data_IF_639346495366
#
_entry.id   IF_639346495366
#
_cell.length_a   1.000
_cell.length_b   1.000
_cell.length_c   1.000
_cell.angle_alpha   90.00
_cell.angle_beta   90.00
_cell.angle_gamma   90.00
#
_symmetry.space_group_name_H-M   'P 1'
#
loop_
_entity.id
_entity.type
_entity.pdbx_description
1 polymer ?
#
# COMPACT_ATOMS: atom_id res chain seq x y z
N UNK A 1 -24.52 -85.15 28.84
CA UNK A 1 -23.81 -84.45 29.85
C UNK A 1 -22.59 -83.63 29.81
N UNK A 2 -22.55 -82.25 29.81
CA UNK A 2 -21.13 -81.72 29.00
C UNK A 2 -21.72 -80.44 28.16
N UNK A 3 -21.48 -78.93 28.70
CA UNK A 3 -22.24 -77.65 28.14
C UNK A 3 -20.84 -77.65 27.22
N UNK A 4 -21.96 -77.11 25.49
CA UNK A 4 -21.18 -76.65 24.95
C UNK A 4 -20.90 -74.88 25.13
N UNK A 5 -20.14 -74.23 25.46
CA UNK A 5 -20.11 -72.75 25.19
C UNK A 5 -18.80 -72.65 24.80
N UNK A 6 -18.77 -71.61 23.67
CA UNK A 6 -18.18 -70.90 23.01
C UNK A 6 -16.70 -70.28 22.99
N UNK A 7 -15.67 -70.54 22.76
CA UNK A 7 -14.54 -69.04 22.39
C UNK A 7 -14.75 -68.89 21.75
N UNK A 8 -14.13 -67.34 21.95
CA UNK A 8 -14.06 -65.88 21.35
C UNK A 8 -12.93 -65.96 20.54
N UNK A 9 -12.97 -65.60 19.43
CA UNK A 9 -11.83 -65.69 18.49
C UNK A 9 -11.69 -64.43 18.51
N UNK A 10 -10.46 -63.26 19.33
CA UNK A 10 -10.24 -62.20 19.25
C UNK A 10 -8.88 -61.81 17.71
N UNK A 11 -9.56 -61.28 16.74
CA UNK A 11 -9.13 -60.72 15.58
C UNK A 11 -7.99 -59.15 15.98
N UNK A 12 -6.74 -59.48 16.22
CA UNK A 12 -6.43 -58.23 16.58
C UNK A 12 -6.01 -57.44 15.24
N UNK A 13 -6.87 -56.37 15.24
CA UNK A 13 -6.46 -55.48 13.88
C UNK A 13 -5.01 -54.40 14.43
N UNK A 14 -4.01 -54.82 13.78
CA UNK A 14 -2.82 -53.82 13.49
C UNK A 14 -3.06 -52.41 13.28
N UNK A 15 -3.19 -51.66 13.90
CA UNK A 15 -3.58 -50.15 13.42
C UNK A 15 -1.46 -49.82 13.24
N UNK A 16 -1.84 -49.54 11.91
CA UNK A 16 -0.42 -49.06 11.36
C UNK A 16 -0.73 -47.50 11.79
N UNK A 17 -0.36 -47.03 12.46
CA UNK A 17 0.08 -45.44 12.71
C UNK A 17 1.11 -45.19 11.94
N UNK A 18 0.59 -44.44 10.70
CA UNK A 18 1.02 -43.62 9.60
C UNK A 18 1.46 -42.04 10.43
N UNK A 19 2.93 -42.27 10.58
CA UNK A 19 3.43 -40.57 10.96
C UNK A 19 3.32 -39.54 9.99
N UNK A 20 2.49 -39.15 10.16
CA UNK A 20 2.58 -37.90 9.36
C UNK A 20 3.56 -36.74 9.69
N UNK A 21 4.41 -37.21 8.23
CA UNK A 21 5.70 -36.29 8.81
C UNK A 21 5.46 -34.65 8.24
N UNK A 22 5.50 -33.69 9.61
CA UNK A 22 4.53 -32.45 9.23
C UNK A 22 6.17 -31.84 8.30
N UNK A 23 6.00 -31.59 7.18
CA UNK A 23 6.53 -30.82 5.84
C UNK A 23 6.20 -29.78 6.58
N UNK A 24 6.75 -28.54 7.22
CA UNK A 24 6.88 -27.52 8.13
C UNK A 24 7.04 -26.93 6.49
N UNK A 25 6.56 -25.71 6.13
CA UNK A 25 6.77 -24.67 4.89
C UNK A 25 8.04 -24.11 5.38
N UNK A 26 9.15 -24.79 4.79
CA UNK A 26 10.76 -23.78 4.94
C UNK A 26 10.10 -22.43 4.68
N UNK A 27 10.64 -21.60 5.34
CA UNK A 27 10.76 -20.02 4.83
C UNK A 27 11.30 -19.84 4.20
N UNK A 28 11.42 -19.94 2.71
CA UNK A 28 11.72 -19.39 1.60
C UNK A 28 12.51 -17.47 2.22
N UNK A 29 13.94 -18.16 3.28
CA UNK A 29 14.29 -16.96 3.31
C UNK A 29 14.89 -15.90 2.41
N UNK A 30 14.32 -14.68 1.57
CA UNK A 30 14.34 -14.00 0.51
C UNK A 30 16.43 -14.21 1.07
N UNK A 31 17.35 -14.43 0.26
CA UNK A 31 18.53 -14.43 0.13
C UNK A 31 18.64 -12.75 0.07
N UNK A 32 19.00 -12.31 1.47
CA UNK A 32 20.07 -10.95 1.22
C UNK A 32 21.17 -10.55 0.64
N UNK A 33 21.20 -9.81 -0.90
CA UNK A 33 22.09 -9.58 -1.62
C UNK A 33 23.22 -8.55 -1.18
N UNK A 34 23.40 -8.49 0.23
CA UNK A 34 24.20 -7.64 0.56
C UNK A 34 24.80 -8.46 1.61
N UNK A 35 25.69 -8.70 2.02
CA UNK A 35 26.46 -9.33 3.08
C UNK A 35 26.62 -8.41 4.54
N UNK A 36 26.28 -7.06 3.77
CA UNK A 36 26.73 -5.65 5.26
C UNK A 36 25.41 -5.53 5.54
N UNK A 37 24.35 -6.02 4.83
CA UNK A 37 22.54 -6.08 5.34
C UNK A 37 22.16 -7.29 5.80
N UNK A 38 21.72 -6.95 6.67
CA UNK A 38 21.00 -8.13 7.38
C UNK A 38 19.72 -8.10 6.78
N UNK A 39 18.85 -8.88 6.47
CA UNK A 39 17.35 -9.10 5.86
C UNK A 39 16.13 -8.64 6.85
N UNK A 40 16.71 -8.63 8.27
CA UNK A 40 15.55 -8.10 9.45
C UNK A 40 16.27 -6.66 9.66
N UNK A 41 17.46 -6.42 9.04
CA UNK A 41 17.52 -4.92 9.85
C UNK A 41 16.45 -3.96 9.64
N UNK A 42 15.96 -2.78 9.92
CA UNK A 42 14.69 -1.81 10.04
C UNK A 42 15.35 -1.63 8.32
N UNK A 43 16.16 -0.90 8.07
CA UNK A 43 16.46 -0.27 6.85
C UNK A 43 17.01 -1.28 5.68
N UNK A 44 16.56 -2.81 5.54
CA UNK A 44 16.96 -3.48 4.73
C UNK A 44 16.59 -3.01 3.45
N UNK A 45 14.87 -3.15 3.44
CA UNK A 45 14.07 -2.94 2.47
C UNK A 45 14.14 -1.54 1.59
N UNK A 46 14.87 -0.39 2.42
CA UNK A 46 15.13 1.18 1.98
C UNK A 46 16.51 0.87 0.89
N UNK A 47 17.52 -0.03 1.42
CA UNK A 47 18.55 -0.57 0.79
C UNK A 47 18.40 -1.27 -0.47
N UNK A 48 17.62 -1.89 -0.39
CA UNK A 48 17.15 -2.90 -1.60
C UNK A 48 16.79 -1.93 -3.11
N UNK A 49 15.65 -1.19 -2.05
CA UNK A 49 14.82 -0.24 -3.08
C UNK A 49 15.94 0.89 -3.43
N UNK A 50 16.57 1.48 -3.12
CA UNK A 50 17.60 2.80 -3.28
C UNK A 50 18.96 1.95 -4.43
N UNK A 51 19.25 0.48 -4.46
CA UNK A 51 19.99 0.18 -5.46
C UNK A 51 18.89 -0.66 -6.54
N UNK A 52 17.91 -0.47 -6.46
CA UNK A 52 16.93 -1.81 -7.44
C UNK A 52 16.65 -0.82 -8.59
N UNK A 53 16.92 0.62 -7.72
CA UNK A 53 16.37 1.70 -9.02
C UNK A 53 17.53 2.15 -9.44
N UNK A 54 18.76 1.94 -9.35
CA UNK A 54 20.12 2.66 -9.52
C UNK A 54 20.02 4.18 -8.78
N UNK A 55 19.84 4.41 -7.83
CA UNK A 55 19.81 5.50 -7.23
C UNK A 55 20.88 5.80 -5.94
N UNK A 56 20.99 4.62 -5.36
CA UNK A 56 22.47 4.45 -4.52
C UNK A 56 22.87 3.55 -5.02
N UNK A 57 24.14 3.16 -5.68
CA UNK A 57 24.58 1.85 -6.16
C UNK A 57 25.44 1.29 -4.75
N UNK A 58 25.82 -0.01 -5.02
CA UNK A 58 26.10 -1.24 -4.07
C UNK A 58 27.89 -0.44 -4.41
N UNK A 59 29.22 -0.85 -3.57
CA UNK A 59 30.38 -0.81 -3.74
C UNK A 59 31.20 -1.67 -5.04
N UNK A 60 31.62 -1.31 -5.45
CA UNK A 60 32.64 -2.37 -6.28
C UNK A 60 33.04 -3.42 -5.62
N UNK A 61 33.36 -4.12 -4.37
CA UNK A 61 33.44 -4.95 -3.76
C UNK A 61 31.83 -5.97 -3.62
N UNK A 62 31.04 -5.44 -4.12
CA UNK A 62 29.21 -5.98 -4.34
C UNK A 62 28.98 -5.93 -2.80
N UNK A 63 29.16 -4.84 -1.90
CA UNK A 63 29.21 -4.55 -0.12
C UNK A 63 27.81 -3.29 -0.20
N UNK A 64 27.01 -2.98 0.06
CA UNK A 64 26.32 -1.88 0.62
C UNK A 64 26.98 -0.97 1.48
N UNK A 65 28.32 -0.99 2.02
CA UNK A 65 28.71 -0.30 2.98
C UNK A 65 27.60 0.70 3.83
N UNK A 66 27.03 0.50 4.50
CA UNK A 66 26.30 1.11 5.37
C UNK A 66 25.85 2.16 6.12
N UNK A 67 27.35 2.32 7.12
CA UNK A 67 28.05 3.58 7.34
C UNK A 67 29.46 4.20 6.99
N UNK A 68 29.66 4.17 5.54
CA UNK A 68 30.12 5.00 4.69
C UNK A 68 29.36 6.55 4.90
N UNK A 69 29.83 7.80 4.92
CA UNK A 69 29.70 8.92 4.85
C UNK A 69 29.39 9.21 3.05
N UNK A 70 28.51 10.45 2.89
CA UNK A 70 28.31 10.27 1.50
C UNK A 70 28.41 11.83 1.31
N UNK A 71 29.11 12.15 0.46
CA UNK A 71 30.18 13.50 -0.12
C UNK A 71 28.70 14.33 -0.71
N UNK A 72 28.35 15.42 -0.42
CA UNK A 72 27.90 16.35 -0.79
C UNK A 72 27.48 16.53 -2.10
N UNK A 73 28.58 16.20 -3.28
CA UNK A 73 28.22 15.68 -4.48
C UNK A 73 27.69 14.44 -5.11
N UNK A 74 27.71 13.25 -4.29
CA UNK A 74 27.30 11.94 -4.28
C UNK A 74 25.58 12.31 -3.83
N UNK A 75 25.15 13.40 -2.91
CA UNK A 75 24.39 13.16 -2.62
C UNK A 75 23.46 14.12 -3.66
N UNK A 76 24.09 15.04 -4.18
CA UNK A 76 23.59 15.94 -5.22
C UNK A 76 22.69 15.23 -6.57
N UNK A 77 23.95 14.20 -7.00
CA UNK A 77 23.38 13.04 -7.69
C UNK A 77 22.65 11.75 -7.73
N UNK A 78 22.40 11.35 -6.36
CA UNK A 78 21.26 10.67 -5.43
C UNK A 78 19.74 11.27 -5.33
N UNK A 79 20.49 12.36 -5.20
CA UNK A 79 18.72 13.21 -4.91
C UNK A 79 18.28 13.61 -6.29
N UNK A 80 19.24 13.75 -7.53
CA UNK A 80 18.43 14.04 -8.60
C UNK A 80 17.68 12.77 -9.29
N UNK A 81 18.56 11.29 -9.39
CA UNK A 81 18.18 10.57 -9.53
C UNK A 81 16.67 9.99 -8.94
N UNK A 82 16.54 10.05 -7.60
CA UNK A 82 14.86 10.06 -6.81
C UNK A 82 14.15 10.69 -7.53
N UNK A 83 14.49 11.95 -7.69
CA UNK A 83 13.55 12.97 -8.15
C UNK A 83 13.09 12.86 -9.80
N UNK A 84 14.30 12.38 -10.20
CA UNK A 84 13.55 12.51 -11.99
C UNK A 84 13.75 11.02 -12.30
N UNK A 85 13.62 9.70 -11.44
CA UNK A 85 14.11 7.93 -11.84
C UNK A 85 15.16 8.08 -13.01
N UNK A 86 14.51 7.61 -14.79
CA UNK A 86 15.11 7.15 -15.39
C UNK A 86 15.67 9.09 -16.74
N UNK A 87 14.77 9.83 -16.17
CA UNK A 87 15.01 11.17 -16.67
C UNK A 87 16.43 11.51 -16.36
N UNK A 88 17.35 11.94 -17.18
CA UNK A 88 18.48 12.46 -17.15
C UNK A 88 18.43 14.04 -17.43
N UNK A 89 19.09 14.89 -15.99
CA UNK A 89 19.29 16.53 -15.80
C UNK A 89 19.76 16.64 -17.29
N UNK A 90 19.14 17.85 -17.63
CA UNK A 90 19.88 19.05 -18.83
C UNK A 90 21.34 18.97 -18.55
N UNK A 91 22.14 18.60 -19.93
CA UNK A 91 23.34 18.50 -20.07
C UNK A 91 24.21 19.75 -18.95
N UNK A 92 25.32 20.14 -18.57
CA UNK A 92 25.94 20.69 -17.87
C UNK A 92 26.66 21.55 -18.68
N UNK A 93 26.19 23.01 -19.00
CA UNK A 93 26.50 23.67 -20.21
C UNK A 93 28.01 25.20 -19.38
N UNK A 94 27.49 24.91 -18.28
CA UNK A 94 28.40 25.91 -17.69
C UNK A 94 28.91 25.38 -16.11
N UNK A 95 29.67 25.91 -15.63
CA UNK A 95 29.71 25.73 -13.72
C UNK A 95 29.10 26.07 -13.21
N UNK A 96 28.26 25.55 -12.32
CA UNK A 96 26.87 25.74 -11.82
C UNK A 96 27.74 26.48 -9.88
N UNK A 97 28.79 26.13 -9.60
CA UNK A 97 29.71 26.94 -8.54
C UNK A 97 31.33 26.82 -9.13
N UNK A 98 32.22 27.43 -8.19
CA UNK A 98 33.72 28.18 -8.82
C UNK A 98 34.52 26.26 -8.49
N UNK A 99 33.93 26.01 -7.42
CA UNK A 99 34.75 24.54 -7.24
C UNK A 99 34.08 23.52 -8.15
N UNK A 100 33.09 23.59 -9.08
CA UNK A 100 32.20 22.05 -9.38
C UNK A 100 32.89 22.50 -11.29
N UNK A 101 33.90 22.38 -11.66
CA UNK A 101 34.05 22.85 -13.14
C UNK A 101 32.93 21.57 -14.18
N UNK A 102 33.07 22.09 -15.10
CA UNK A 102 32.24 21.63 -16.15
C UNK A 102 31.98 20.03 -16.49
N UNK A 103 33.59 19.75 -16.37
CA UNK A 103 33.79 17.70 -16.48
C UNK A 103 33.72 17.42 -15.30
N UNK A 104 33.15 17.36 -13.83
CA UNK A 104 33.06 17.31 -12.98
C UNK A 104 31.55 16.28 -13.37
N UNK A 105 31.38 14.66 -12.98
CA UNK A 105 30.35 14.24 -13.25
C UNK A 105 29.27 14.22 -12.52
N UNK A 106 29.03 15.14 -11.49
CA UNK A 106 27.98 15.56 -10.93
C UNK A 106 28.10 16.82 -10.85
N UNK A 107 28.11 17.67 -12.26
CA UNK A 107 28.17 19.03 -12.58
C UNK A 107 26.16 19.13 -13.01
N UNK A 108 26.19 18.07 -13.78
CA UNK A 108 24.58 18.15 -14.21
C UNK A 108 23.25 18.31 -12.97
N UNK A 109 23.79 17.45 -12.55
CA UNK A 109 22.72 17.17 -11.10
C UNK A 109 22.88 18.42 -10.12
N UNK A 110 24.03 18.80 -9.70
CA UNK A 110 24.16 20.11 -9.42
C UNK A 110 23.40 21.69 -9.87
N UNK A 111 23.81 21.26 -11.05
CA UNK A 111 23.07 22.27 -11.61
C UNK A 111 21.86 22.50 -11.82
N UNK A 112 21.03 21.17 -11.60
CA UNK A 112 19.74 20.81 -11.76
C UNK A 112 19.18 21.21 -10.31
N UNK A 113 19.62 20.96 -9.50
CA UNK A 113 19.40 21.21 -8.14
C UNK A 113 19.53 22.22 -7.84
N UNK A 114 20.35 23.16 -8.24
CA UNK A 114 20.71 24.70 -8.21
C UNK A 114 19.76 25.14 -8.81
N UNK A 115 19.11 24.95 -9.76
CA UNK A 115 17.81 25.49 -10.74
C UNK A 115 16.45 25.44 -10.02
N UNK A 116 16.52 24.22 -9.23
CA UNK A 116 14.90 24.41 -8.20
C UNK A 116 15.42 24.59 -6.74
N UNK A 117 16.26 25.86 -6.54
CA UNK A 117 16.77 26.33 -5.40
C UNK A 117 17.16 25.79 -4.32
N UNK A 118 18.19 24.01 -5.08
CA UNK A 118 18.07 23.22 -3.76
C UNK A 118 19.68 23.24 -3.69
N UNK A 119 20.71 23.97 -2.96
CA UNK A 119 22.36 23.78 -2.70
C UNK A 119 22.57 24.93 -1.96
N UNK A 120 24.34 25.15 -1.48
CA UNK A 120 24.50 26.35 -0.58
C UNK A 120 24.11 27.74 -1.30
N UNK A 121 24.28 29.09 -0.78
CA UNK A 121 23.30 30.44 -1.36
C UNK A 121 24.79 30.93 -1.96
N UNK A 122 25.82 30.43 -1.59
CA UNK A 122 27.11 31.40 -2.09
C UNK A 122 28.02 30.32 -3.82
N UNK A 123 28.72 31.07 -3.82
CA UNK A 123 29.65 30.76 -5.02
C UNK A 123 30.54 28.97 -5.14
N UNK A 124 30.63 28.49 -3.97
CA UNK A 124 31.29 27.44 -4.07
C UNK A 124 30.38 26.87 -3.27
N UNK A 125 30.41 25.17 -3.72
CA UNK A 125 29.64 23.87 -3.50
C UNK A 125 30.18 23.36 -2.64
N UNK A 126 31.38 23.40 -2.11
CA UNK A 126 31.95 22.40 -1.31
C UNK A 126 32.02 20.81 -1.68
N UNK A 127 32.41 19.79 -2.92
CA UNK A 127 31.66 18.86 -3.07
C UNK A 127 32.40 17.43 -2.67
N UNK A 128 33.41 17.49 -1.83
CA UNK A 128 33.77 16.58 -0.72
C UNK A 128 33.19 16.66 1.06
N UNK A 129 32.44 17.65 1.18
CA UNK A 129 32.31 17.97 2.32
C UNK A 129 30.74 16.65 2.57
N UNK A 130 30.87 16.60 4.04
CA UNK A 130 29.78 15.46 4.04
C UNK A 130 28.45 16.39 4.55
N UNK A 131 27.13 15.84 4.38
CA UNK A 131 26.50 16.85 4.62
C UNK A 131 25.63 16.26 5.93
N UNK A 132 24.37 17.14 6.68
CA UNK A 132 24.16 16.64 7.73
C UNK A 132 22.35 16.52 7.65
N UNK A 133 22.36 15.42 8.42
CA UNK A 133 21.01 15.21 8.76
C UNK A 133 19.81 16.40 8.14
N UNK A 134 19.83 17.61 8.98
CA UNK A 134 19.30 18.95 9.16
C UNK A 134 19.57 19.27 7.70
N UNK A 135 20.49 19.24 6.75
CA UNK A 135 20.49 19.65 5.47
C UNK A 135 19.63 18.99 4.54
N UNK A 136 19.68 17.31 4.73
CA UNK A 136 19.44 16.81 4.15
C UNK A 136 17.39 17.04 4.15
N UNK A 137 17.26 17.06 5.50
CA UNK A 137 15.25 17.52 5.72
C UNK A 137 14.84 18.66 5.02
N UNK A 138 15.99 19.75 4.64
CA UNK A 138 15.52 21.20 4.24
C UNK A 138 15.48 20.64 2.45
N UNK A 139 16.65 20.13 1.96
CA UNK A 139 16.61 19.32 0.70
C UNK A 139 15.49 18.66 0.24
N UNK A 140 15.17 17.54 0.78
CA UNK A 140 13.83 16.88 0.71
C UNK A 140 12.83 17.61 0.46
N UNK A 141 12.67 18.62 1.60
CA UNK A 141 10.90 19.51 1.64
C UNK A 141 11.35 20.18 0.25
N UNK A 142 12.19 20.71 0.27
CA UNK A 142 12.45 21.86 -1.26
C UNK A 142 12.26 21.04 -2.13
N UNK A 143 12.28 19.67 -2.34
CA UNK A 143 12.34 19.21 -3.63
C UNK A 143 11.14 18.61 -4.07
N UNK A 144 9.96 18.65 -2.85
CA UNK A 144 8.89 18.10 -2.56
C UNK A 144 7.93 19.56 -2.91
N UNK A 145 8.60 20.36 -3.60
CA UNK A 145 7.70 22.14 -3.46
C UNK A 145 6.32 21.70 -4.05
N UNK A 146 5.63 20.96 -4.48
CA UNK A 146 4.05 21.06 -4.24
C UNK A 146 3.63 21.12 -3.17
N UNK A 147 4.52 20.69 -2.43
CA UNK A 147 4.06 20.97 -0.77
C UNK A 147 4.18 22.49 -0.09
N UNK A 148 2.65 22.72 0.63
CA UNK A 148 3.46 24.36 1.06
C UNK A 148 4.29 24.11 1.50
N UNK A 149 4.96 25.13 2.12
CA UNK A 149 6.19 25.63 3.03
C UNK A 149 5.91 25.27 4.22
N UNK A 150 6.45 24.54 4.87
CA UNK A 150 5.83 24.07 6.39
C UNK A 150 5.63 25.47 7.41
N UNK A 151 4.42 25.35 8.57
CA UNK A 151 4.71 26.78 9.26
C UNK A 151 5.88 26.63 10.10
N UNK A 152 5.76 28.06 10.48
CA UNK A 152 7.28 28.03 11.62
C UNK A 152 6.84 26.73 13.03
N UNK A 153 7.60 26.76 13.11
CA UNK A 153 7.85 25.38 14.49
C UNK A 153 7.15 26.29 15.99
N UNK A 154 6.03 25.65 16.23
CA UNK A 154 5.46 25.98 17.25
C UNK A 154 5.49 24.99 18.74
N UNK A 155 6.27 24.11 18.45
CA UNK A 155 6.60 23.13 19.71
C UNK A 155 7.75 22.02 18.79
N UNK A 156 8.62 21.55 19.84
CA UNK A 156 9.92 20.89 19.09
C UNK A 156 9.76 19.55 18.58
N UNK A 157 9.86 19.26 16.92
CA UNK A 157 9.50 18.04 16.82
C UNK A 157 10.55 16.62 17.24
N UNK A 158 11.71 16.85 17.95
CA UNK A 158 12.83 16.29 18.73
C UNK A 158 12.81 16.77 19.83
N UNK A 159 13.35 16.10 21.01
CA UNK A 159 14.46 17.44 22.28
C UNK A 159 15.45 17.91 21.70
N UNK A 160 16.42 17.86 20.69
CA UNK A 160 17.34 18.08 20.25
C UNK A 160 17.55 19.00 19.13
N UNK A 161 16.14 19.58 18.69
CA UNK A 161 15.70 19.92 17.76
C UNK A 161 15.24 21.56 18.33
N UNK A 162 15.94 21.97 18.18
CA UNK A 162 15.43 24.16 19.01
C UNK A 162 14.66 24.52 17.48
N UNK A 163 13.22 25.30 18.63
CA UNK A 163 12.09 25.85 17.57
C UNK A 163 13.07 26.99 16.88
N UNK A 164 14.10 27.74 16.99
CA UNK A 164 14.41 28.78 16.71
C UNK A 164 15.28 28.27 15.36
N UNK A 165 15.36 27.06 15.65
CA UNK A 165 16.33 26.56 14.28
C UNK A 165 15.94 26.35 12.98
N UNK A 166 16.23 27.32 11.94
CA UNK A 166 15.84 27.42 10.48
C UNK A 166 15.51 26.21 9.92
N UNK A 167 15.83 24.94 10.28
CA UNK A 167 15.38 23.47 9.83
C UNK A 167 14.41 23.36 10.57
N UNK A 168 13.85 23.76 11.80
CA UNK A 168 12.94 23.34 12.19
C UNK A 168 11.21 22.45 11.78
N UNK A 169 11.33 23.68 10.98
CA UNK A 169 9.98 22.97 10.05
C UNK A 169 9.73 21.84 9.02
N UNK A 170 11.08 21.89 8.61
CA UNK A 170 11.56 20.80 7.53
C UNK A 170 11.98 19.70 8.38
N UNK A 171 12.28 19.18 9.27
CA UNK A 171 12.49 18.47 10.15
C UNK A 171 11.12 18.08 10.90
N UNK A 172 10.19 18.85 11.47
CA UNK A 172 8.81 18.73 11.71
C UNK A 172 8.17 18.01 10.61
N UNK A 173 8.09 18.30 9.74
CA UNK A 173 6.95 17.95 8.39
C UNK A 173 7.67 16.64 8.24
N UNK A 174 9.15 16.05 7.86
CA UNK A 174 9.90 14.81 7.85
C UNK A 174 9.59 13.95 8.60
N UNK A 175 9.64 14.58 10.08
CA UNK A 175 9.45 13.46 11.27
C UNK A 175 7.67 13.27 11.15
N UNK A 176 6.58 14.13 10.91
CA UNK A 176 4.95 13.69 10.95
C UNK A 176 5.25 12.62 9.59
N UNK A 177 5.49 12.85 8.53
CA UNK A 177 5.60 12.16 7.28
C UNK A 177 6.28 11.03 7.29
N UNK A 178 6.76 10.29 8.78
CA UNK A 178 7.76 9.53 8.71
C UNK A 178 9.00 8.80 7.87
N UNK A 179 8.91 10.08 7.26
CA UNK A 179 10.55 10.24 6.10
C UNK A 179 11.56 9.71 6.74
N UNK A 180 12.22 10.77 8.06
CA UNK A 180 13.10 10.04 9.48
C UNK A 180 12.85 9.89 10.56
N UNK A 181 12.32 8.79 11.07
CA UNK A 181 12.15 8.08 12.23
C UNK A 181 13.13 8.84 13.51
N UNK A 182 12.77 9.25 14.15
CA UNK A 182 13.93 9.74 15.49
C UNK A 182 14.65 8.19 15.47
N UNK A 183 16.12 8.14 16.08
CA UNK A 183 16.48 7.65 16.79
C UNK A 183 15.63 6.75 18.24
N UNK A 184 16.39 5.23 18.53
CA UNK A 184 15.26 5.32 19.69
C UNK A 184 15.51 6.07 21.36
N UNK A 185 16.53 6.91 21.32
CA UNK A 185 16.33 7.87 22.00
C UNK A 185 15.07 9.02 22.07
N UNK A 186 14.91 9.36 20.83
CA UNK A 186 13.53 10.09 20.39
C UNK A 186 14.46 11.40 19.87
N UNK A 187 15.93 11.14 19.37
CA UNK A 187 16.37 12.30 18.81
C UNK A 187 16.66 12.43 17.43
N UNK A 188 16.83 13.49 17.10
CA UNK A 188 16.57 13.60 15.33
C UNK A 188 18.11 13.66 14.75
N UNK A 189 19.57 14.27 15.60
CA UNK A 189 20.53 14.16 15.06
C UNK A 189 21.15 15.14 14.57
N UNK A 190 20.71 16.83 14.28
CA UNK A 190 20.69 17.63 13.12
C UNK A 190 22.06 17.78 12.68
N UNK A 191 22.74 17.36 13.15
CA UNK A 191 24.04 17.56 13.33
C UNK A 191 24.78 16.58 12.73
N UNK A 192 24.52 15.02 12.89
CA UNK A 192 24.46 13.92 12.16
C UNK A 192 25.51 14.00 11.04
N UNK A 193 26.17 13.20 10.70
CA UNK A 193 26.76 12.73 9.15
C UNK A 193 25.71 12.18 8.43
N UNK A 194 25.47 12.64 7.40
CA UNK A 194 24.77 11.52 6.44
C UNK A 194 25.82 10.46 5.63
N UNK A 195 25.08 9.21 6.18
CA UNK A 195 26.04 8.03 5.93
C UNK A 195 25.04 7.34 4.46
N UNK A 196 25.27 6.29 4.06
CA UNK A 196 24.63 5.30 2.64
C UNK A 196 23.17 4.97 3.21
N UNK A 197 23.24 4.94 4.12
CA UNK A 197 21.92 4.02 5.28
C UNK A 197 21.02 5.11 5.42
N UNK A 198 21.45 6.26 6.18
CA UNK A 198 20.57 7.01 6.29
C UNK A 198 20.14 7.64 4.98
N UNK A 199 20.80 8.07 4.13
CA UNK A 199 20.54 8.17 2.56
C UNK A 199 19.28 7.47 1.83
N UNK A 200 19.58 6.00 1.99
CA UNK A 200 18.78 5.21 1.87
C UNK A 200 17.26 5.35 2.24
N UNK A 201 17.30 5.72 3.75
CA UNK A 201 15.91 5.32 4.35
C UNK A 201 15.25 6.65 3.64
N UNK A 202 16.07 7.81 3.95
CA UNK A 202 15.64 9.58 3.70
C UNK A 202 15.06 9.29 2.09
N UNK A 203 15.72 8.51 1.22
CA UNK A 203 15.40 8.87 -0.51
C UNK A 203 14.27 8.16 -0.46
N UNK A 204 13.84 6.90 -0.04
CA UNK A 204 13.00 5.58 -0.30
C UNK A 204 12.07 6.41 0.36
N UNK A 205 12.25 6.75 1.48
CA UNK A 205 10.38 7.23 2.39
C UNK A 205 10.01 8.78 1.56
N UNK A 206 10.91 9.46 1.75
CA UNK A 206 10.42 10.83 0.72
C UNK A 206 10.36 10.33 -0.52
N UNK A 207 9.95 9.47 -1.22
CA UNK A 207 9.75 9.04 -2.39
C UNK A 207 8.22 8.35 -2.27
N UNK A 208 8.01 7.42 -1.26
CA UNK A 208 7.06 7.17 -1.19
C UNK A 208 5.69 8.10 -0.56
N UNK A 209 6.68 9.01 0.14
CA UNK A 209 5.38 10.22 0.59
C UNK A 209 5.42 11.17 -0.37
N UNK A 210 6.00 11.32 -1.72
CA UNK A 210 5.34 11.60 -3.25
C UNK A 210 5.00 11.05 -3.87
N UNK A 211 4.52 9.25 -3.57
CA UNK A 211 3.87 8.42 -4.73
C UNK A 211 3.10 7.32 -3.74
N UNK A 212 2.27 8.29 -3.42
CA UNK A 212 1.14 7.55 -2.64
C UNK A 212 -0.05 7.92 -3.20
N UNK A 213 -1.03 7.03 -2.73
CA UNK A 213 -2.29 7.34 -2.94
C UNK A 213 -2.93 7.70 -1.86
N UNK A 214 -4.41 8.17 -1.94
CA UNK A 214 -5.22 8.39 -0.75
C UNK A 214 -6.60 7.73 -0.82
N UNK A 215 -7.48 7.28 0.64
CA UNK A 215 -8.87 6.87 -0.02
C UNK A 215 -9.51 8.02 0.89
N UNK A 216 -11.07 7.75 0.29
CA UNK A 216 -11.74 8.86 1.24
C UNK A 216 -13.02 8.02 0.84
N UNK A 217 -13.90 8.63 1.75
CA UNK A 217 -15.45 7.80 1.87
C UNK A 217 -16.11 8.51 2.93
N UNK A 218 -17.74 8.00 3.17
CA UNK A 218 -18.52 8.67 4.30
C UNK A 218 -17.85 8.37 5.52
N UNK A 219 -17.65 8.90 6.53
CA UNK A 219 -18.38 10.42 6.91
C UNK A 219 -17.78 11.26 6.65
N UNK A 220 -16.21 11.31 6.00
CA UNK A 220 -15.34 12.36 5.59
C UNK A 220 -16.63 13.74 4.74
N UNK A 221 -17.48 13.70 4.75
CA UNK A 221 -18.34 14.58 3.72
C UNK A 221 -17.99 16.24 4.41
N UNK A 222 -17.70 17.07 3.73
CA UNK A 222 -17.17 18.36 3.81
C UNK A 222 -16.34 18.21 4.67
N UNK A 223 -15.17 17.30 4.65
CA UNK A 223 -14.34 17.98 5.53
C UNK A 223 -13.06 18.14 4.65
N UNK A 224 -12.32 18.48 5.07
CA UNK A 224 -10.83 19.39 4.39
C UNK A 224 -10.06 17.36 4.01
N UNK A 225 -10.09 17.36 2.42
CA UNK A 225 -9.41 16.28 1.57
C UNK A 225 -7.75 16.40 1.76
N UNK A 226 -7.01 15.04 2.12
CA UNK A 226 -5.78 14.97 1.46
C UNK A 226 -5.30 15.61 -0.19
N UNK A 227 -4.14 16.38 -0.31
CA UNK A 227 -3.93 16.96 -1.23
C UNK A 227 -2.66 16.27 -1.68
N UNK A 228 -2.01 16.05 -2.98
CA UNK A 228 -0.53 15.96 -3.27
C UNK A 228 -0.33 14.25 -3.32
N UNK A 229 -1.55 13.67 -3.40
CA UNK A 229 -1.58 12.19 -4.23
C UNK A 229 -1.45 11.78 -5.20
N UNK A 230 -1.13 10.93 -5.83
CA UNK A 230 -1.08 10.30 -6.81
C UNK A 230 -2.02 9.40 -7.40
N UNK A 231 -3.06 8.70 -6.44
CA UNK A 231 -4.31 8.61 -6.73
C UNK A 231 -5.62 8.55 -5.88
N UNK A 232 -6.71 8.86 -6.36
CA UNK A 232 -7.75 8.96 -5.29
C UNK A 232 -8.41 7.26 -5.21
N UNK A 233 -8.71 7.11 -4.18
CA UNK A 233 -9.51 5.72 -3.56
C UNK A 233 -11.37 6.43 -3.61
N UNK A 234 -11.99 6.31 -4.08
CA UNK A 234 -13.23 6.61 -3.56
C UNK A 234 -14.49 5.68 -2.96
N UNK A 235 -14.90 5.41 -1.69
CA UNK A 235 -16.24 4.51 -1.38
C UNK A 235 -17.24 4.90 -2.01
N UNK A 236 -17.96 4.20 -2.75
CA UNK A 236 -19.27 4.54 -3.26
C UNK A 236 -20.42 4.63 -2.15
N UNK A 237 -20.51 3.68 -1.31
CA UNK A 237 -21.18 3.56 -0.18
C UNK A 237 -20.93 4.12 1.07
N UNK A 238 -22.22 4.13 1.73
CA UNK A 238 -22.14 5.19 2.73
C UNK A 238 -22.31 3.98 4.30
N UNK A 239 -20.84 3.29 4.07
CA UNK A 239 -20.71 2.33 5.47
C UNK A 239 -21.79 1.02 4.82
N UNK A 240 -22.29 0.65 4.14
CA UNK A 240 -23.31 -0.18 3.75
C UNK A 240 -23.33 -0.05 2.41
N UNK A 241 -23.68 -1.86 1.83
CA UNK A 241 -23.85 -2.29 0.78
C UNK A 241 -24.86 -1.31 -0.10
N UNK A 242 -26.22 -1.15 0.86
CA UNK A 242 -27.44 -0.71 -0.05
C UNK A 242 -27.60 0.71 0.33
N UNK A 243 -26.19 1.56 0.62
CA UNK A 243 -26.37 2.93 1.07
C UNK A 243 -25.77 3.46 0.00
N UNK A 244 -25.60 4.74 -0.87
CA UNK A 244 -24.42 5.20 -1.13
C UNK A 244 -23.99 6.57 -0.62
N UNK A 245 -23.05 6.76 -0.82
CA UNK A 245 -22.04 7.83 -0.23
C UNK A 245 -22.46 9.72 -1.24
N UNK A 246 -23.50 10.53 -0.23
CA UNK A 246 -24.02 11.64 -0.53
C UNK A 246 -22.48 12.27 -0.70
N UNK A 247 -21.36 12.43 -0.62
CA UNK A 247 -20.54 13.20 -1.37
C UNK A 247 -19.82 12.25 -2.28
N UNK A 248 -19.88 11.46 -3.05
CA UNK A 248 -19.74 10.77 -3.82
C UNK A 248 -19.46 11.39 -5.04
N UNK A 249 -19.80 12.35 -5.73
CA UNK A 249 -19.65 13.14 -7.11
C UNK A 249 -18.56 14.24 -6.46
N UNK A 250 -18.54 14.82 -5.74
CA UNK A 250 -17.52 15.72 -4.87
C UNK A 250 -15.85 15.03 -4.83
N UNK A 251 -16.67 14.03 -4.17
CA UNK A 251 -15.05 13.07 -3.78
C UNK A 251 -14.36 12.32 -5.03
N UNK A 252 -15.14 12.05 -5.83
CA UNK A 252 -14.70 11.58 -7.68
C UNK A 252 -14.06 12.76 -8.23
N UNK A 253 -14.68 13.88 -8.13
CA UNK A 253 -13.90 15.19 -8.56
C UNK A 253 -12.98 15.18 -7.95
N UNK A 254 -12.45 15.16 -6.88
CA UNK A 254 -11.21 15.78 -6.22
C UNK A 254 -10.05 14.29 -6.01
N UNK A 255 -10.58 13.45 -6.30
CA UNK A 255 -9.66 12.07 -6.84
C UNK A 255 -9.13 12.11 -8.10
N UNK A 256 -10.27 13.16 -9.28
CA UNK A 256 -9.49 13.61 -10.01
C UNK A 256 -8.75 14.80 -10.34
N UNK A 257 -8.41 15.42 -9.66
CA UNK A 257 -6.95 16.23 -8.96
C UNK A 257 -5.95 15.60 -8.71
N UNK A 258 -5.98 14.34 -8.47
CA UNK A 258 -4.65 13.81 -8.20
C UNK A 258 -3.05 13.45 -9.34
N UNK A 259 -2.23 13.69 -8.90
CA UNK A 259 -1.08 13.84 -10.37
C UNK A 259 -0.73 12.76 -11.35
N UNK A 260 -1.39 11.70 -11.09
CA UNK A 260 -1.35 10.46 -11.58
C UNK A 260 -0.04 10.06 -12.16
N UNK A 261 0.86 10.09 -10.85
CA UNK A 261 2.15 9.29 -10.43
C UNK A 261 2.03 7.78 -10.17
N UNK A 262 2.79 6.97 -9.67
CA UNK A 262 2.81 5.50 -9.42
C UNK A 262 1.93 4.71 -10.05
N UNK A 263 1.84 4.56 -11.54
CA UNK A 263 1.13 3.69 -12.15
C UNK A 263 -0.35 3.25 -11.67
N UNK A 264 -0.96 4.14 -11.36
CA UNK A 264 -1.68 3.40 -11.13
C UNK A 264 -3.07 4.83 -11.03
N UNK A 265 -4.76 4.22 -11.72
CA UNK A 265 -5.27 5.13 -12.51
C UNK A 265 -5.56 6.26 -11.26
N UNK A 266 -5.35 7.79 -11.69
CA UNK A 266 -5.74 8.32 -10.97
C UNK A 266 -7.40 8.50 -9.94
N UNK A 267 -8.39 7.74 -10.62
CA UNK A 267 -9.67 7.54 -9.77
C UNK A 267 -9.70 6.21 -9.81
N UNK A 268 -10.14 6.04 -8.69
CA UNK A 268 -10.76 4.00 -8.21
C UNK A 268 -11.70 4.78 -6.93
N UNK A 269 -12.34 3.25 -7.54
CA UNK A 269 -13.54 3.19 -6.21
C UNK A 269 -13.63 2.11 -5.51
N UNK A 270 -13.65 1.86 -4.33
CA UNK A 270 -14.70 1.06 -3.69
C UNK A 270 -15.76 0.70 -2.74
N UNK A 271 -16.09 -0.21 -2.89
CA UNK A 271 -17.59 -0.82 -2.91
C UNK A 271 -17.76 -1.97 -1.44
N UNK A 272 -18.58 -1.15 -0.43
CA UNK A 272 -18.85 -2.32 0.29
C UNK A 272 -19.26 -3.63 0.05
N UNK A 273 -18.86 -4.63 0.77
CA UNK A 273 -19.18 -6.08 0.61
C UNK A 273 -19.64 -6.71 1.63
N UNK A 274 -21.24 -7.19 1.40
CA UNK A 274 -21.67 -8.75 2.69
C UNK A 274 -22.51 -9.59 2.12
N UNK A 275 -22.61 -10.24 2.93
CA UNK A 275 -23.51 -11.45 2.66
C UNK A 275 -24.74 -11.85 3.72
N UNK A 276 -26.07 -11.32 3.98
CA UNK A 276 -26.47 -10.96 4.54
C UNK A 276 -27.36 -12.20 4.97
N UNK A 277 -26.93 -13.22 4.31
CA UNK A 277 -27.95 -14.99 4.33
C UNK A 277 -29.21 -15.07 4.31
N UNK A 278 -30.25 -14.18 3.85
CA UNK A 278 -31.34 -14.00 3.39
C UNK A 278 -32.36 -13.81 4.94
N UNK A 279 -31.43 -13.00 5.84
CA UNK A 279 -32.04 -12.42 7.36
C UNK A 279 -32.52 -11.41 7.14
N UNK A 280 -34.34 -11.68 7.20
CA UNK A 280 -35.05 -10.51 7.02
C UNK A 280 -34.61 -8.93 6.34
N UNK A 281 -33.79 -9.74 4.98
CA UNK A 281 -33.28 -8.30 4.43
C UNK A 281 -33.81 -8.29 3.17
N UNK A 282 -34.55 -7.00 3.01
CA UNK A 282 -35.70 -6.36 1.94
C UNK A 282 -35.23 -6.53 0.40
N UNK A 283 -33.49 -6.35 0.74
CA UNK A 283 -33.05 -6.35 -1.01
C UNK A 283 -32.13 -7.94 -1.20
N UNK A 284 -32.29 -9.13 -0.56
CA UNK A 284 -32.35 -10.30 -1.05
C UNK A 284 -32.89 -11.13 -2.06
N UNK A 285 -32.22 -11.10 -3.38
CA UNK A 285 -33.02 -11.90 -4.50
C UNK A 285 -33.81 -12.84 -3.61
N UNK A 286 -35.29 -13.01 -4.62
CA UNK A 286 -36.28 -14.15 -4.73
C UNK A 286 -36.06 -15.00 -6.10
N UNK A 287 -35.34 -14.31 -6.81
CA UNK A 287 -35.12 -15.15 -8.45
C UNK A 287 -34.22 -14.95 -8.72
N UNK A 288 -33.52 -15.70 -10.01
CA UNK A 288 -32.43 -15.22 -10.55
C UNK A 288 -31.79 -16.61 -11.64
N UNK A 289 -31.30 -16.58 -12.36
CA UNK A 289 -29.98 -17.52 -12.84
C UNK A 289 -28.70 -17.60 -12.91
N UNK A 290 -28.14 -18.50 -12.14
CA UNK A 290 -26.73 -18.24 -11.76
C UNK A 290 -26.10 -19.33 -11.62
N UNK A 291 -24.35 -18.71 -12.09
CA UNK A 291 -23.36 -20.45 -12.14
C UNK A 291 -23.61 -21.63 -11.35
N UNK A 292 -24.40 -20.78 -10.19
CA UNK A 292 -24.65 -22.14 -9.35
C UNK A 292 -25.91 -22.55 -8.98
N UNK A 293 -26.94 -22.13 -10.31
CA UNK A 293 -28.67 -22.37 -10.63
C UNK A 293 -29.23 -21.59 -10.30
N UNK A 294 -30.78 -22.24 -10.04
CA UNK A 294 -31.35 -20.65 -10.18
C UNK A 294 -31.42 -20.66 -8.35
N UNK A 295 -31.77 -19.18 -8.42
CA UNK A 295 -31.95 -18.12 -6.81
C UNK A 295 -33.49 -18.90 -6.82
N UNK A 296 -34.20 -19.13 -5.35
CA UNK A 296 -35.12 -19.06 -5.50
C UNK A 296 -35.40 -18.62 -3.91
N UNK A 297 -34.83 -17.92 -3.37
CA UNK A 297 -35.32 -16.64 -2.05
C UNK A 297 -34.46 -17.38 -1.09
N UNK A 298 -33.90 -18.80 -0.76
CA UNK A 298 -33.57 -19.22 0.04
C UNK A 298 -31.95 -18.77 0.19
N UNK A 299 -31.43 -18.76 1.45
CA UNK A 299 -29.84 -18.80 1.61
C UNK A 299 -29.01 -19.81 0.90
N UNK A 300 -28.74 -19.90 -0.52
CA UNK A 300 -28.02 -20.40 -1.28
C UNK A 300 -27.08 -19.76 -1.45
N UNK A 301 -26.27 -20.83 -2.33
CA UNK A 301 -24.81 -20.16 -2.94
C UNK A 301 -25.54 -19.37 -4.32
N UNK A 302 -26.48 -19.54 -5.02
CA UNK A 302 -27.06 -19.20 -6.26
C UNK A 302 -27.60 -17.48 -5.63
N UNK A 303 -28.77 -17.60 -4.64
CA UNK A 303 -28.82 -16.14 -4.20
C UNK A 303 -27.57 -15.50 -3.66
N UNK A 304 -26.66 -15.91 -3.51
CA UNK A 304 -25.65 -15.24 -2.70
C UNK A 304 -25.27 -14.69 -3.72
N UNK A 305 -24.74 -15.41 -4.83
CA UNK A 305 -24.25 -14.87 -5.96
C UNK A 305 -25.45 -13.96 -6.48
N UNK A 306 -26.33 -13.94 -7.03
CA UNK A 306 -27.58 -13.26 -7.59
C UNK A 306 -27.30 -11.35 -6.27
N UNK A 307 -27.34 -12.13 -4.83
CA UNK A 307 -27.17 -10.80 -4.51
C UNK A 307 -25.95 -9.86 -4.43
N UNK A 308 -24.94 -10.65 -4.93
CA UNK A 308 -23.69 -10.07 -5.37
C UNK A 308 -24.03 -9.17 -6.45
N UNK A 309 -24.32 -9.94 -7.56
CA UNK A 309 -24.83 -9.38 -8.82
C UNK A 309 -25.53 -8.00 -8.61
N UNK A 310 -26.78 -7.82 -7.78
CA UNK A 310 -27.60 -6.87 -7.93
C UNK A 310 -27.04 -5.36 -6.92
N UNK A 311 -25.97 -6.09 -6.03
CA UNK A 311 -25.16 -4.80 -5.40
C UNK A 311 -24.44 -4.06 -6.04
N UNK A 312 -23.15 -4.86 -6.67
CA UNK A 312 -23.22 -4.47 -7.73
C UNK A 312 -22.97 -3.61 -9.01
N UNK A 313 -24.60 -4.27 -9.44
CA UNK A 313 -25.29 -2.83 -10.47
C UNK A 313 -25.78 -2.10 -9.98
N UNK A 314 -26.35 -1.67 -8.26
CA UNK A 314 -26.72 -0.63 -7.78
C UNK A 314 -25.54 0.37 -7.98
N UNK A 315 -24.54 -0.22 -7.46
CA UNK A 315 -23.03 0.99 -7.52
C UNK A 315 -22.81 1.09 -8.65
N UNK A 316 -22.69 0.54 -9.88
CA UNK A 316 -22.65 0.63 -10.85
C UNK A 316 -23.22 2.42 -11.66
N UNK A 317 -24.66 1.83 -11.61
CA UNK A 317 -25.67 3.18 -11.45
C UNK A 317 -25.11 4.22 -10.32
N UNK A 318 -25.01 3.94 -9.49
CA UNK A 318 -24.74 5.39 -8.56
C UNK A 318 -23.23 6.26 -9.07
N UNK A 319 -22.56 5.38 -9.67
CA UNK A 319 -21.26 5.68 -9.85
C UNK A 319 -21.41 6.35 -11.36
N UNK A 320 -22.28 6.23 -12.66
CA UNK A 320 -22.62 6.80 -13.90
C UNK A 320 -23.25 7.99 -13.99
N UNK A 321 -23.86 8.49 -12.62
CA UNK A 321 -24.61 9.92 -12.25
C UNK A 321 -22.91 10.68 -12.61
N UNK A 322 -22.00 10.07 -12.20
CA UNK A 322 -20.67 11.12 -11.71
C UNK A 322 -19.35 10.99 -12.67
N UNK A 323 -19.24 9.86 -12.94
CA UNK A 323 -18.11 8.92 -14.05
C UNK A 323 -18.37 7.84 -14.57
N UNK A 324 -17.55 7.64 -15.68
CA UNK A 324 -18.03 6.45 -16.71
C UNK A 324 -17.22 5.09 -15.57
N UNK A 325 -17.90 4.28 -15.21
CA UNK A 325 -17.80 2.86 -14.44
C UNK A 325 -16.68 2.45 -14.92
N UNK A 326 -16.39 2.18 -16.51
CA UNK A 326 -15.58 1.05 -17.21
C UNK A 326 -14.17 1.95 -17.51
N UNK A 327 -14.45 3.65 -16.69
CA UNK A 327 -12.88 4.20 -16.62
C UNK A 327 -12.08 4.06 -15.29
N UNK A 328 -13.02 3.42 -14.47
CA UNK A 328 -12.12 3.86 -12.95
C UNK A 328 -12.11 2.04 -12.47
N UNK A 329 -10.58 1.69 -11.50
CA UNK A 329 -10.66 0.64 -10.87
C UNK A 329 -11.65 0.53 -9.68
N UNK A 330 -12.19 -0.79 -9.54
CA UNK A 330 -13.07 -1.15 -8.31
C UNK A 330 -12.35 -2.15 -7.68
N UNK A 331 -12.44 -1.62 -6.06
CA UNK A 331 -12.19 -2.58 -5.29
C UNK A 331 -13.43 -3.19 -4.44
N UNK A 332 -13.42 -4.29 -4.01
CA UNK A 332 -14.22 -5.35 -3.65
C UNK A 332 -13.88 -4.94 -1.90
N UNK A 333 -14.59 -4.05 -0.86
CA UNK A 333 -14.03 -4.03 0.33
C UNK A 333 -14.84 -5.17 1.38
N UNK A 334 -13.91 -6.16 1.13
CA UNK A 334 -14.45 -7.84 1.86
C UNK A 334 -13.63 -7.42 2.87
N UNK A 335 -14.34 -6.59 3.95
CA UNK A 335 -13.75 -6.77 5.79
C UNK A 335 -14.98 -7.07 6.44
N UNK A 336 -14.41 -7.50 8.08
CA UNK A 336 -15.40 -7.91 9.05
C UNK A 336 -15.61 -6.45 9.64
N UNK A 337 -16.33 -6.08 9.90
CA UNK A 337 -16.44 -5.15 11.20
C UNK A 337 -17.08 -5.81 12.44
N UNK A 338 -16.05 -6.04 13.20
CA UNK A 338 -16.49 -6.17 14.69
C UNK A 338 -17.31 -5.15 15.34
N UNK A 339 -17.16 -4.08 15.07
CA UNK A 339 -17.72 -3.32 15.84
C UNK A 339 -19.45 -2.77 15.55
N UNK A 340 -19.53 -3.70 14.50
CA UNK A 340 -21.11 -3.40 13.88
C UNK A 340 -21.64 -2.27 13.32
N UNK A 341 -20.76 -1.23 13.29
CA UNK A 341 -21.52 -0.01 12.78
C UNK A 341 -21.47 0.11 11.18
N UNK A 342 -20.63 -0.41 10.27
CA UNK A 342 -20.71 -0.67 8.99
C UNK A 342 -20.91 -1.75 8.50
N UNK A 343 -22.04 -2.14 7.54
CA UNK A 343 -23.15 -2.87 7.52
C UNK A 343 -22.60 -4.30 6.70
N UNK A 344 -21.32 -4.49 6.67
CA UNK A 344 -20.44 -5.73 6.03
C UNK A 344 -20.91 -6.87 6.55
N UNK A 345 -22.22 -7.33 6.75
CA UNK A 345 -22.54 -8.30 7.45
C UNK A 345 -22.01 -9.73 6.63
N UNK A 346 -21.32 -10.68 7.16
CA UNK A 346 -20.71 -11.37 6.34
C UNK A 346 -22.13 -13.30 6.88
N UNK A 347 -22.02 -14.05 5.95
CA UNK A 347 -22.86 -15.03 6.29
C UNK A 347 -21.85 -15.98 7.59
N UNK A 348 -22.14 -16.44 8.69
CA UNK A 348 -21.05 -17.31 9.83
C UNK A 348 -21.47 -19.01 9.89
N UNK A 349 -22.58 -18.90 9.04
CA UNK A 349 -23.36 -20.40 9.18
C UNK A 349 -22.52 -21.37 8.80
N UNK A 350 -23.25 -22.51 8.65
CA UNK A 350 -21.76 -23.52 7.70
C UNK A 350 -22.31 -23.51 6.28
N UNK A 351 -20.88 -23.57 5.76
CA UNK A 351 -21.06 -23.63 4.30
C UNK A 351 -21.12 -21.73 4.02
N UNK A 352 -20.74 -20.89 5.40
CA UNK A 352 -21.32 -19.45 5.27
C UNK A 352 -20.24 -19.26 3.84
N UNK A 353 -18.71 -19.50 4.41
CA UNK A 353 -17.97 -19.29 3.52
C UNK A 353 -17.83 -19.53 2.02
N UNK A 354 -18.55 -20.15 1.03
CA UNK A 354 -18.82 -20.68 -0.05
C UNK A 354 -19.89 -19.92 -0.84
N UNK A 355 -20.89 -19.05 0.48
CA UNK A 355 -21.90 -17.95 -0.40
C UNK A 355 -21.24 -17.13 0.06
N UNK A 356 -20.38 -16.70 0.87
CA UNK A 356 -19.17 -15.20 0.96
C UNK A 356 -18.89 -14.98 -0.48
N UNK A 357 -18.42 -16.19 -0.73
CA UNK A 357 -17.12 -16.25 -1.92
C UNK A 357 -18.08 -15.43 -3.02
N UNK A 358 -19.11 -16.64 -3.43
CA UNK A 358 -20.24 -16.26 -4.29
C UNK A 358 -20.76 -15.01 -4.31
N UNK A 359 -21.17 -14.24 -3.50
CA UNK A 359 -21.05 -13.17 -3.52
C UNK A 359 -20.60 -12.22 -4.34
N UNK A 360 -19.12 -12.24 -3.83
CA UNK A 360 -17.77 -11.16 -4.79
C UNK A 360 -18.20 -11.90 -6.17
N UNK A 361 -17.94 -13.12 -6.57
CA UNK A 361 -18.24 -13.52 -7.56
C UNK A 361 -19.01 -12.91 -8.66
N UNK A 362 -20.17 -12.93 -8.10
CA UNK A 362 -21.28 -12.07 -8.82
C UNK A 362 -21.55 -10.70 -8.68
N UNK A 363 -20.13 -9.86 -7.73
CA UNK A 363 -20.13 -8.70 -7.70
C UNK A 363 -19.41 -8.62 -8.80
N UNK A 364 -17.99 -9.18 -9.16
CA UNK A 364 -16.89 -9.23 -10.24
C UNK A 364 -17.54 -9.45 -11.18
N UNK A 365 -18.41 -10.45 -11.72
CA UNK A 365 -19.16 -10.54 -12.77
C UNK A 365 -19.92 -9.52 -13.21
N UNK A 366 -20.62 -8.68 -12.03
CA UNK A 366 -21.77 -7.73 -12.65
C UNK A 366 -20.87 -6.21 -13.45
N UNK A 367 -19.87 -5.98 -12.43
CA UNK A 367 -18.73 -5.13 -12.38
C UNK A 367 -18.14 -5.35 -14.60
N UNK A 368 -17.72 -6.10 -14.21
CA UNK A 368 -17.20 -6.75 -16.08
C UNK A 368 -18.07 -6.52 -16.78
N UNK A 369 -19.54 -7.37 -16.58
CA UNK A 369 -20.82 -6.66 -17.74
C UNK A 369 -21.28 -5.55 -17.63
N UNK A 370 -20.86 -4.35 -16.87
CA UNK A 370 -20.85 -3.03 -16.82
C UNK A 370 -19.67 -2.32 -17.78
N UNK A 371 -18.59 -3.17 -18.04
CA UNK A 371 -17.76 -2.67 -18.70
C UNK A 371 -16.41 -2.30 -17.88
N UNK A 372 -16.47 -3.02 -16.48
CA UNK A 372 -15.11 -2.58 -15.91
C UNK A 372 -14.15 -3.39 -15.73
N UNK A 373 -12.73 -3.00 -16.54
CA UNK A 373 -11.97 -3.68 -16.93
C UNK A 373 -10.61 -4.29 -15.80
N UNK A 374 -11.21 -3.33 -14.73
CA UNK A 374 -10.17 -3.86 -13.40
C UNK A 374 -11.16 -3.80 -12.39
N UNK A 375 -10.81 -4.98 -11.40
CA UNK A 375 -11.73 -5.47 -10.13
C UNK A 375 -10.84 -6.13 -9.24
N UNK A 376 -10.41 -5.54 -8.16
CA UNK A 376 -9.81 -5.82 -7.35
C UNK A 376 -10.25 -6.68 -5.82
N UNK A 377 -9.49 -6.31 -4.92
CA UNK A 377 -9.93 -6.97 -3.78
C UNK A 377 -9.35 -6.12 -2.49
N UNK A 378 -9.78 -5.64 -1.60
CA UNK A 378 -9.48 -5.17 -0.30
C UNK A 378 -9.49 -6.35 0.99
N UNK A 379 -8.91 -6.37 1.49
CA UNK A 379 -8.96 -7.10 2.90
C UNK A 379 -7.81 -7.28 3.71
N UNK A 380 -7.70 -8.01 5.10
CA UNK A 380 -6.77 -8.66 5.71
C UNK A 380 -6.43 -9.80 5.05
N UNK A 381 -5.32 -10.09 5.42
CA UNK A 381 -5.35 -11.72 5.35
C UNK A 381 -6.23 -12.90 6.15
N UNK A 382 -6.39 -11.86 7.35
CA UNK A 382 -7.03 -12.65 8.38
C UNK A 382 -8.79 -12.50 8.34
N UNK A 383 -8.88 -11.15 8.10
CA UNK A 383 -10.44 -11.04 7.43
C UNK A 383 -11.01 -12.00 6.03
N UNK A 384 -10.28 -11.76 5.41
CA UNK A 384 -9.95 -12.64 3.71
C UNK A 384 -10.34 -14.20 4.12
N UNK A 385 -9.18 -14.52 5.01
CA UNK A 385 -9.75 -16.10 5.63
C UNK A 385 -11.06 -16.11 6.23
N UNK A 386 -11.51 -15.36 7.11
CA UNK A 386 -12.79 -16.18 7.72
C UNK A 386 -13.63 -15.51 6.84
N UNK A 387 -14.03 -14.42 5.79
CA UNK A 387 -14.78 -14.48 4.98
C UNK A 387 -15.37 -15.81 3.63
N UNK A 388 -13.87 -15.92 3.44
CA UNK A 388 -14.07 -16.74 2.07
C UNK A 388 -13.48 -18.05 2.24
N UNK A 389 -13.09 -18.23 3.76
CA UNK A 389 -12.29 -19.49 3.82
C UNK A 389 -10.54 -19.64 3.73
N UNK A 390 -10.17 -20.79 3.34
CA UNK A 390 -8.48 -20.63 2.55
C UNK A 390 -8.51 -21.15 1.50
N UNK A 391 -10.02 -21.40 0.42
CA UNK A 391 -9.78 -21.91 -0.92
C UNK A 391 -10.57 -21.12 -1.93
N UNK A 392 -10.13 -20.97 -3.23
CA UNK A 392 -11.21 -20.03 -4.32
C UNK A 392 -11.08 -20.77 -5.34
N UNK A 393 -12.01 -21.41 -5.75
CA UNK A 393 -12.17 -22.33 -6.86
C UNK A 393 -11.24 -21.81 -8.12
N UNK A 394 -10.72 -23.20 -8.97
CA UNK A 394 -9.58 -22.87 -9.51
C UNK A 394 -9.89 -21.68 -11.44
N UNK A 395 -11.64 -22.03 -10.79
CA UNK A 395 -12.68 -21.56 -12.40
C UNK A 395 -13.57 -19.68 -11.87
N UNK A 396 -12.84 -19.58 -10.55
CA UNK A 396 -13.45 -18.29 -9.77
C UNK A 396 -13.03 -17.19 -10.50
N UNK A 397 -14.07 -15.90 -10.57
CA UNK A 397 -13.55 -14.62 -11.48
C UNK A 397 -12.69 -13.94 -10.26
N UNK A 398 -12.14 -14.60 -9.11
CA UNK A 398 -11.72 -13.65 -8.46
C UNK A 398 -10.36 -14.42 -8.28
N UNK A 399 -10.17 -15.27 -8.88
CA UNK A 399 -8.42 -15.73 -9.13
C UNK A 399 -7.70 -14.64 -9.64
N UNK A 400 -6.77 -14.70 -9.88
CA UNK A 400 -5.49 -13.56 -9.95
C UNK A 400 -5.75 -12.19 -10.21
N UNK A 401 -7.05 -11.68 -9.81
CA UNK A 401 -7.23 -10.17 -9.04
C UNK A 401 -6.41 -9.60 -8.37
N UNK A 402 -5.98 -8.27 -8.88
CA UNK A 402 -5.33 -7.18 -8.01
C UNK A 402 -5.19 -7.75 -7.00
N UNK A 403 -4.45 -7.08 -5.32
CA UNK A 403 -5.10 -7.13 -3.81
C UNK A 403 -4.50 -5.92 -3.60
N UNK A 404 -5.57 -5.13 -2.58
CA UNK A 404 -5.18 -4.38 -1.90
C UNK A 404 -5.13 -4.66 -0.44
N UNK A 405 -3.74 -4.54 0.44
CA UNK A 405 -3.94 -4.97 1.69
C UNK A 405 -3.95 -4.25 3.04
N UNK A 406 -4.74 -4.34 3.86
CA UNK A 406 -5.08 -3.74 4.91
C UNK A 406 -4.13 -4.31 6.16
N UNK A 407 -4.05 -3.47 7.28
CA UNK A 407 -3.52 -3.57 8.31
C UNK A 407 -2.39 -2.89 9.41
N UNK A 408 -1.75 -2.53 8.16
CA UNK A 408 -0.40 -1.35 8.59
C UNK A 408 -0.77 -0.24 9.01
N UNK A 409 0.14 0.23 10.09
CA UNK A 409 -0.16 1.63 10.72
C UNK A 409 0.64 2.63 10.41
N UNK A 410 1.89 2.31 9.94
CA UNK A 410 3.27 2.80 9.29
C UNK A 410 3.57 2.18 8.02
N UNK A 411 3.91 3.60 7.25
CA UNK A 411 4.34 3.34 5.84
C UNK A 411 5.52 2.33 5.58
N UNK A 412 6.20 1.89 6.71
CA UNK A 412 7.78 0.74 6.14
C UNK A 412 6.44 -0.21 6.66
N UNK A 413 5.80 -0.75 7.81
CA UNK A 413 4.68 -1.64 7.79
C UNK A 413 4.12 -2.00 5.89
N UNK A 414 3.38 -1.21 5.09
CA UNK A 414 2.86 -1.15 3.97
C UNK A 414 3.65 -1.77 3.04
N UNK A 415 5.07 -1.23 2.69
CA UNK A 415 5.87 -0.87 2.04
C UNK A 415 6.61 -3.20 2.10
N UNK A 416 6.26 -3.17 3.47
CA UNK A 416 7.10 -4.77 4.09
C UNK A 416 5.80 -5.54 3.59
N UNK A 417 4.51 -5.51 3.91
CA UNK A 417 3.00 -6.08 3.12
C UNK A 417 3.17 -6.01 2.27
N UNK A 418 3.95 -5.51 0.80
CA UNK A 418 3.64 -5.88 -0.56
C UNK A 418 4.38 -6.84 -1.22
N UNK A 419 5.38 -7.55 0.00
CA UNK A 419 6.05 -9.15 -0.19
C UNK A 419 5.02 -9.97 0.13
N UNK A 420 3.56 -9.87 0.74
CA UNK A 420 3.07 -11.11 1.62
C UNK A 420 2.06 -11.63 0.12
N UNK A 421 1.79 -13.27 0.38
CA UNK A 421 1.15 -13.69 0.07
C UNK A 421 -0.10 -12.90 -0.41
N UNK A 422 -1.09 -13.33 -1.73
CA UNK A 422 -1.93 -12.77 -2.49
C UNK A 422 -3.21 -13.31 -1.61
N UNK A 423 -4.24 -12.19 -1.35
CA UNK A 423 -5.49 -13.40 -1.04
C UNK A 423 -5.99 -14.54 -1.70
N UNK A 424 -6.18 -13.91 -3.19
CA UNK A 424 -6.60 -15.20 -4.03
C UNK A 424 -5.25 -16.17 -5.12
N UNK A 425 -5.04 -17.39 -5.51
CA UNK A 425 -4.21 -17.97 -6.38
C UNK A 425 -4.21 -17.04 -7.19
N UNK A 426 -2.38 -16.97 -8.04
CA UNK A 426 -2.50 -16.22 -8.77
C UNK A 426 -2.86 -14.48 -8.93
N UNK A 427 -3.20 -14.07 -7.76
CA UNK A 427 -3.45 -12.60 -7.50
C UNK A 427 -1.92 -12.01 -7.82
N UNK A 428 -1.71 -10.80 -6.98
CA UNK A 428 -0.80 -10.03 -6.83
C UNK A 428 -1.13 -8.58 -5.87
N UNK A 429 -0.08 -8.27 -5.00
CA UNK A 429 -0.45 -7.66 -4.43
C UNK A 429 -0.09 -6.02 -4.76
N UNK A 430 -0.73 -5.17 -5.02
CA UNK A 430 -0.62 -4.07 -5.78
C UNK A 430 -0.71 -2.49 -5.00
N UNK A 431 -1.55 -3.25 -3.89
CA UNK A 431 -1.68 -1.90 -3.34
C UNK A 431 -1.33 -2.30 -1.84
N UNK A 432 -1.45 -1.55 -1.09
CA UNK A 432 -1.12 -1.85 0.80
C UNK A 432 -1.60 -0.23 1.22
N UNK A 433 -2.24 -0.62 2.53
CA UNK A 433 -3.10 0.49 2.84
C UNK A 433 -2.48 0.84 4.10
N UNK A 434 -2.00 2.00 5.01
CA UNK A 434 -1.84 2.36 6.17
C UNK A 434 -2.53 3.72 6.08
N UNK A 435 -2.90 3.30 8.10
CA UNK A 435 -3.87 4.00 8.35
C UNK A 435 -2.63 5.20 9.15
N UNK A 436 -2.90 6.76 9.30
CA UNK A 436 -2.42 7.57 9.94
C UNK A 436 -3.92 8.52 10.35
N UNK A 437 -3.46 10.06 10.32
CA UNK A 437 -4.07 11.22 9.88
C UNK A 437 -5.33 10.68 8.72
N UNK A 438 -4.96 10.41 7.23
CA UNK A 438 -5.70 9.92 6.92
C UNK A 438 -5.10 8.56 6.47
N UNK A 439 -6.41 7.88 5.01
CA UNK A 439 -6.04 6.53 4.79
C UNK A 439 -5.09 6.86 3.79
N UNK A 440 -4.10 6.18 4.06
CA UNK A 440 -3.05 6.20 2.83
C UNK A 440 -2.75 4.92 2.05
N UNK A 441 -2.18 4.96 0.83
CA UNK A 441 -2.27 3.98 -0.20
C UNK A 441 -0.67 4.06 -0.89
N UNK A 442 0.17 2.92 -0.43
CA UNK A 442 1.26 2.46 -1.16
C UNK A 442 1.49 1.99 -2.06
N UNK A 443 2.01 1.89 -3.38
CA UNK A 443 1.97 1.06 -4.60
C UNK A 443 3.32 -0.18 -4.30
N UNK A 444 2.60 -1.44 -4.52
CA UNK A 444 3.36 -2.38 -4.84
C UNK A 444 4.23 -2.47 -6.24
N UNK A 445 5.66 -2.46 -5.88
CA UNK A 445 5.96 -2.55 -7.73
C UNK A 445 7.67 -1.93 -7.17
#
# INVERSE_FOLDING_TARGET
MGLCRRAATSIGLAIAVAAAVLVTPSAVTAATRFTDVPASAAYAADVRWVVDRGIVPATATGTFSPALPVSRQQMAVYLTRAARGSTPPPACTAAPYRDVPKSSSACASIAWLKSVGIGPGGTTFAPTAVMTRASMAAYLHKLGAERPKPPACTGKPAPDVAVSSSYCPSITSMVREGITPLYADGTFRPAGQMTRRATAVFLHRWYDVQHRGADVSYPQCGAALPTGQDFGIVGVNAGMPTTTNPCLAAQLAWAAGSSGGAGQPRRQVYVNTANPGGLNTPTWPRSGATPYGACDGSNSTACAWQYGWNRAGEDVAWVRVSAAPQSLVWWLDAEIDESGRTGNTWDRTAGGTDRNTAVLEGMTMALRAAGVTTVGIYSTARQWSVITGTSVSPTSPLRGLPNWLAGPSTVAQAQQLCSSAPLTPGGRVVLTQWTDRFDWNHVCG
#
